data_IF_813278310316
#
_entry.id   IF_813278310316
#
_cell.length_a   1.000
_cell.length_b   1.000
_cell.length_c   1.000
_cell.angle_alpha   90.00
_cell.angle_beta   90.00
_cell.angle_gamma   90.00
#
_symmetry.space_group_name_H-M   'P 1'
#
loop_
_entity.id
_entity.type
_entity.pdbx_description
1 polymer ?
#
# COMPACT_ATOMS: atom_id res chain seq x y z
N UNK A 1 0.93 -17.14 10.57
CA UNK A 1 2.17 -16.54 9.46
C UNK A 1 2.81 -15.55 10.47
N UNK A 2 4.23 -15.57 10.68
CA UNK A 2 4.49 -14.22 11.68
C UNK A 2 4.51 -13.65 10.64
N UNK A 3 4.08 -12.30 10.82
CA UNK A 3 3.78 -11.05 10.14
C UNK A 3 5.02 -10.57 9.60
N UNK A 4 5.34 -10.88 7.99
CA UNK A 4 6.50 -10.07 7.89
C UNK A 4 6.92 -8.66 8.36
N UNK A 5 8.32 -8.46 8.73
CA UNK A 5 8.47 -6.84 9.40
C UNK A 5 7.83 -5.92 8.38
N UNK A 6 7.04 -4.72 8.88
CA UNK A 6 7.12 -3.64 8.22
C UNK A 6 8.41 -3.36 7.37
N UNK A 7 8.16 -3.23 5.88
CA UNK A 7 9.05 -2.70 4.99
C UNK A 7 9.81 -1.22 5.76
N UNK A 8 9.83 -0.39 6.33
CA UNK A 8 10.04 0.83 6.45
C UNK A 8 11.34 0.00 7.77
N UNK A 9 10.96 -1.58 8.28
CA UNK A 9 11.79 -2.03 9.38
C UNK A 9 13.45 -3.75 8.51
N UNK A 10 12.57 -2.98 6.85
CA UNK A 10 14.30 -4.77 6.02
C UNK A 10 15.01 -3.53 6.19
N UNK A 11 16.62 -4.67 6.44
CA UNK A 11 17.33 -4.33 6.47
C UNK A 11 18.10 -3.30 5.42
N UNK A 12 17.54 -3.47 4.34
CA UNK A 12 18.15 -2.32 3.19
C UNK A 12 17.38 -1.00 3.02
N UNK A 13 16.22 -0.41 3.52
CA UNK A 13 15.42 0.21 3.63
C UNK A 13 16.34 1.63 3.40
N UNK A 14 17.29 2.12 4.16
CA UNK A 14 17.68 3.59 4.16
C UNK A 14 18.88 2.82 2.85
N UNK A 15 19.24 2.13 2.80
CA UNK A 15 20.36 1.72 1.62
C UNK A 15 19.78 2.00 0.46
N UNK A 16 18.60 1.15 0.32
CA UNK A 16 18.27 0.65 -0.95
C UNK A 16 16.38 1.32 -1.52
N UNK A 17 15.86 0.83 -0.71
CA UNK A 17 14.00 0.93 -0.92
C UNK A 17 13.94 2.70 -0.76
N UNK A 18 14.11 3.62 0.57
CA UNK A 18 14.05 4.66 0.69
C UNK A 18 14.64 5.54 -0.46
N UNK A 19 15.93 5.59 -0.69
CA UNK A 19 16.55 6.46 -1.67
C UNK A 19 15.79 6.10 -3.35
N UNK A 20 15.55 4.69 -3.74
CA UNK A 20 14.44 4.17 -4.97
C UNK A 20 13.44 5.55 -4.90
N UNK A 21 12.47 5.01 -3.37
CA UNK A 21 11.50 5.40 -3.52
C UNK A 21 11.31 6.89 -3.52
N UNK A 22 12.03 7.53 -3.28
CA UNK A 22 12.59 9.12 -2.96
C UNK A 22 12.51 9.77 -4.80
N UNK A 23 13.38 8.75 -5.33
CA UNK A 23 13.71 9.01 -6.99
C UNK A 23 12.50 8.83 -7.59
N UNK A 24 11.74 7.62 -7.36
CA UNK A 24 10.55 7.50 -7.88
C UNK A 24 9.78 8.78 -8.03
N UNK A 25 9.49 8.28 -6.45
CA UNK A 25 8.50 9.98 -6.02
C UNK A 25 8.65 11.61 -7.03
N UNK A 26 10.04 11.56 -7.08
CA UNK A 26 10.38 12.78 -8.17
C UNK A 26 9.99 12.82 -9.56
N UNK A 27 10.45 12.11 -9.69
CA UNK A 27 10.50 11.51 -11.04
C UNK A 27 9.11 11.55 -11.80
N UNK A 28 7.97 11.12 -10.74
CA UNK A 28 6.72 11.18 -10.82
C UNK A 28 5.83 12.80 -10.57
N UNK A 29 6.70 13.56 -10.19
CA UNK A 29 6.17 14.38 -9.83
C UNK A 29 5.19 14.55 -8.41
N UNK A 30 5.32 13.62 -7.75
CA UNK A 30 4.36 13.39 -6.66
C UNK A 30 5.04 13.32 -4.98
N UNK A 31 6.52 14.44 -5.10
CA UNK A 31 6.54 14.47 -3.67
C UNK A 31 5.75 14.91 -2.75
N UNK A 32 4.76 15.58 -2.80
CA UNK A 32 4.13 16.11 -1.47
C UNK A 32 2.90 15.18 -1.00
N UNK A 33 2.85 13.92 -2.00
CA UNK A 33 2.41 12.55 -0.89
C UNK A 33 2.82 12.00 0.10
N UNK A 34 2.09 12.25 1.32
CA UNK A 34 2.53 11.61 2.47
C UNK A 34 2.44 10.31 2.71
N UNK A 35 3.04 9.49 1.77
CA UNK A 35 2.83 7.81 1.46
C UNK A 35 2.74 7.26 3.24
N UNK A 36 2.36 6.71 3.48
CA UNK A 36 2.84 5.54 4.39
C UNK A 36 3.00 4.17 4.11
N UNK A 37 3.85 3.92 3.28
CA UNK A 37 4.35 2.63 2.72
C UNK A 37 3.89 1.76 3.58
N UNK A 38 4.49 1.28 5.05
CA UNK A 38 4.07 -0.11 5.53
C UNK A 38 2.37 0.24 5.66
N UNK A 39 1.40 0.78 5.67
CA UNK A 39 -0.16 1.19 5.64
C UNK A 39 -0.45 0.45 4.34
N UNK A 40 0.10 0.90 3.17
CA UNK A 40 -0.35 0.31 2.09
C UNK A 40 0.14 -0.81 1.79
N UNK A 41 1.37 -1.37 2.08
CA UNK A 41 1.98 -3.09 2.20
C UNK A 41 1.16 -3.65 2.91
N UNK A 42 0.90 -3.35 4.39
CA UNK A 42 -0.80 -3.98 5.47
C UNK A 42 -1.58 -4.69 4.29
N UNK A 43 -2.28 -3.18 3.72
CA UNK A 43 -3.56 -3.23 3.20
C UNK A 43 -3.37 -4.40 1.72
N UNK A 44 -2.41 -4.10 1.00
CA UNK A 44 -2.22 -4.99 0.13
C UNK A 44 -1.88 -6.61 0.50
N UNK A 45 -1.52 -7.11 1.39
CA UNK A 45 -0.56 -8.02 2.00
C UNK A 45 -2.47 -8.69 2.28
N UNK A 46 -3.53 -7.60 2.96
CA UNK A 46 -4.59 -8.22 2.64
C UNK A 46 -5.33 -9.18 1.66
N UNK A 47 -5.18 -7.57 0.83
CA UNK A 47 -5.96 -8.19 -0.81
C UNK A 47 -5.07 -9.36 -1.70
N UNK A 48 -3.90 -9.80 -1.22
CA UNK A 48 -3.13 -10.57 -2.10
C UNK A 48 -3.70 -12.08 -1.30
N UNK A 49 -3.93 -12.04 -0.11
CA UNK A 49 -4.09 -13.32 0.77
C UNK A 49 -5.81 -13.66 0.68
N UNK A 50 -6.72 -12.32 0.62
CA UNK A 50 -7.80 -12.91 0.21
C UNK A 50 -9.03 -12.55 -0.93
N UNK A 51 -8.42 -12.29 -1.49
CA UNK A 51 -9.06 -12.38 -3.24
C UNK A 51 -7.47 -12.77 -4.41
N UNK A 52 -6.69 -12.41 -4.72
CA UNK A 52 -5.42 -12.85 -5.12
C UNK A 52 -4.30 -12.02 -5.32
N UNK A 53 -2.85 -12.83 -5.37
CA UNK A 53 -1.88 -11.86 -5.41
C UNK A 53 -1.85 -10.51 -6.50
N UNK A 54 -2.05 -10.80 -7.34
CA UNK A 54 -2.41 -10.19 -8.44
C UNK A 54 -3.32 -8.63 -8.36
N UNK A 55 -4.45 -8.76 -7.32
CA UNK A 55 -4.92 -7.59 -7.25
C UNK A 55 -4.30 -6.49 -6.22
N UNK A 56 -3.38 -6.82 -5.52
CA UNK A 56 -2.18 -6.31 -4.71
C UNK A 56 -2.05 -4.75 -5.34
N UNK A 57 -1.49 -4.96 -6.50
CA UNK A 57 -1.05 -3.44 -7.82
C UNK A 57 -1.66 -3.10 -7.53
N UNK A 58 -3.16 -3.49 -8.13
CA UNK A 58 -4.43 -2.66 -8.46
C UNK A 58 -5.13 -2.15 -7.55
N UNK A 59 -4.87 -2.62 -6.21
CA UNK A 59 -6.04 -2.22 -5.13
C UNK A 59 -5.04 -0.48 -4.42
N UNK A 60 -3.56 -1.15 -4.26
CA UNK A 60 -2.80 -0.01 -4.44
C UNK A 60 -3.09 1.73 -4.89
N UNK A 61 -3.03 1.17 -6.25
CA UNK A 61 -3.41 2.11 -7.73
C UNK A 61 -4.79 3.13 -7.39
N UNK A 62 -6.03 2.07 -7.22
CA UNK A 62 -6.98 2.57 -6.94
C UNK A 62 -7.18 3.28 -5.36
N UNK A 63 -6.39 3.00 -4.52
CA UNK A 63 -6.36 3.68 -3.03
C UNK A 63 -5.64 4.98 -3.39
N UNK A 64 -4.62 5.11 -4.24
CA UNK A 64 -3.50 6.05 -4.85
C UNK A 64 -4.44 7.43 -5.28
N UNK A 65 -5.36 6.74 -6.59
CA UNK A 65 -6.34 7.55 -7.22
C UNK A 65 -7.60 8.15 -6.28
N UNK A 66 -7.67 7.22 -5.35
CA UNK A 66 -8.45 8.06 -4.16
C UNK A 66 -8.14 9.04 -3.50
N UNK A 67 -7.57 9.03 -2.83
CA UNK A 67 -5.67 10.01 -1.61
C UNK A 67 -5.74 10.88 -3.14
N UNK A 68 -5.01 10.85 -4.21
CA UNK A 68 -5.13 11.72 -5.30
C UNK A 68 -6.33 13.32 -5.61
N UNK A 69 -7.82 12.55 -5.35
CA UNK A 69 -9.41 12.83 -5.17
C UNK A 69 -10.03 13.61 -3.67
N UNK A 70 -9.08 13.52 -2.29
CA UNK A 70 -8.75 14.07 -1.39
C UNK A 70 -9.23 13.30 -0.45
N UNK A 71 -9.47 11.98 -0.75
CA UNK A 71 -9.65 11.05 0.59
C UNK A 71 -8.36 10.76 1.41
N UNK A 72 -8.58 10.29 2.72
CA UNK A 72 -7.42 9.97 3.43
C UNK A 72 -7.01 8.35 3.24
N UNK A 73 -5.96 8.07 3.43
CA UNK A 73 -4.94 7.13 2.88
C UNK A 73 -5.58 6.15 4.10
N UNK A 74 -5.56 5.78 5.02
CA UNK A 74 -6.15 4.94 6.26
C UNK A 74 -7.79 5.01 6.06
N UNK A 75 -8.49 5.69 5.45
CA UNK A 75 -9.46 5.40 5.51
C UNK A 75 -10.03 4.60 3.84
N UNK A 76 -8.99 4.99 2.72
CA UNK A 76 -9.30 4.12 1.66
C UNK A 76 -8.82 2.74 1.89
N UNK A 77 -7.32 2.90 2.58
CA UNK A 77 -7.44 1.51 3.14
C UNK A 77 -7.94 0.81 3.20
N UNK A 78 -8.81 0.63 4.82
CA UNK A 78 -9.46 0.31 5.53
C UNK A 78 -10.65 -0.11 4.40
N UNK A 79 -11.60 0.63 3.55
CA UNK A 79 -12.40 0.65 3.08
C UNK A 79 -12.32 -0.83 1.73
N UNK A 80 -10.85 -0.84 1.17
CA UNK A 80 -10.85 -2.12 0.54
C UNK A 80 -10.18 -3.03 1.12
N UNK A 81 -9.96 -3.62 2.49
CA UNK A 81 -9.79 -4.13 3.39
C UNK A 81 -11.15 -5.06 3.85
N UNK A 82 -12.26 -4.35 4.36
CA UNK A 82 -13.57 -4.62 4.63
C UNK A 82 -14.03 -4.97 3.74
N UNK A 83 -14.35 -4.81 2.27
CA UNK A 83 -14.79 -5.24 0.87
C UNK A 83 -14.09 -6.39 0.52
N UNK A 84 -13.11 -7.03 0.91
CA UNK A 84 -11.73 -8.02 0.77
C UNK A 84 -12.49 -9.10 1.73
N UNK A 85 -12.23 -8.47 2.93
CA UNK A 85 -12.81 -9.46 3.89
C UNK A 85 -14.37 -10.12 3.82
N UNK A 86 -15.24 -9.42 3.18
CA UNK A 86 -16.48 -9.36 3.02
C UNK A 86 -16.83 -10.74 2.26
N UNK A 87 -16.12 -10.19 1.00
CA UNK A 87 -15.85 -11.39 -0.16
C UNK A 87 -15.45 -12.90 0.12
N UNK A 88 -14.00 -12.50 1.11
CA UNK A 88 -13.13 -13.81 1.25
C UNK A 88 -14.41 -15.07 2.41
N UNK A 89 -15.85 -14.22 3.00
CA UNK A 89 -16.77 -14.89 3.62
C UNK A 89 -17.93 -15.36 2.90
N UNK A 90 -18.10 -15.12 1.59
CA UNK A 90 -18.58 -15.03 0.89
C UNK A 90 -18.89 -16.46 -0.04
#
# INVERSE_FOLDING_TARGET
MASRPPVTRQSDWETTLLPWLRDVAAGLEVGAVDLDVDRVHTMTGVVADGVQRSMAPISAFLVGAAVARGAGLEEACTAVEELTRARAKA
#
